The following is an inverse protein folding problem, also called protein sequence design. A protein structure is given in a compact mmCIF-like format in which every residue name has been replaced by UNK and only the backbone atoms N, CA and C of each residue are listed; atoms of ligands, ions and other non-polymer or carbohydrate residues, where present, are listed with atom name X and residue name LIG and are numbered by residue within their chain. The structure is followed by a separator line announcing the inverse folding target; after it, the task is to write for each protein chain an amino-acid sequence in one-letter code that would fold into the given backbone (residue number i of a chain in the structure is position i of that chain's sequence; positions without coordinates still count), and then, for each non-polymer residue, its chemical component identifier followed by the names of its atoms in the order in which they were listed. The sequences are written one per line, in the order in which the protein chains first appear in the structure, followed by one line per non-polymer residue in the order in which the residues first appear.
data_IF_443561700111
#
_entry.id   IF_443561700111
#
_cell.length_a   1.000
_cell.length_b   1.000
_cell.length_c   1.000
_cell.angle_alpha   90.00
_cell.angle_beta   90.00
_cell.angle_gamma   90.00
#
_symmetry.space_group_name_H-M   'P 1'
#
loop_
_entity.id
_entity.type
_entity.pdbx_description
1 polymer ?
#
# COMPACT_ATOMS: atom_id res chain seq x y z
N UNK A 1 1.84 46.74 8.65
CA UNK A 1 -0.04 45.90 8.48
C UNK A 1 -0.59 46.31 7.27
N UNK A 2 -1.16 45.90 6.92
CA UNK A 2 -1.80 44.64 7.46
C UNK A 2 -1.08 43.38 6.43
N UNK A 3 -1.16 42.73 7.70
CA UNK A 3 -2.05 41.81 8.25
C UNK A 3 -3.25 41.07 7.00
N UNK A 4 -2.11 40.67 6.24
CA UNK A 4 -3.13 39.41 5.33
C UNK A 4 -3.91 38.76 5.83
N UNK A 5 -5.54 39.21 6.55
CA UNK A 5 -5.79 37.68 6.79
C UNK A 5 -6.46 36.82 5.88
N UNK A 6 -5.85 35.54 6.14
CA UNK A 6 -6.16 34.25 5.61
C UNK A 6 -7.73 34.27 5.29
N UNK A 7 -8.69 34.45 3.84
CA UNK A 7 -10.09 34.17 4.20
C UNK A 7 -10.57 32.85 4.31
N UNK A 8 -11.62 32.21 5.19
CA UNK A 8 -11.90 31.46 4.65
C UNK A 8 -12.21 30.71 2.97
N UNK A 9 -12.54 31.55 2.15
CA UNK A 9 -11.71 30.93 0.77
C UNK A 9 -10.23 30.46 0.32
N UNK A 10 -9.55 31.64 1.06
CA UNK A 10 -8.03 30.59 0.89
C UNK A 10 -7.74 29.53 1.06
N UNK A 11 -8.78 29.21 2.67
CA UNK A 11 -8.51 28.24 3.50
C UNK A 11 -9.11 26.90 2.53
N UNK A 12 -10.33 26.94 1.95
CA UNK A 12 -10.78 26.19 1.39
C UNK A 12 -10.34 25.66 -0.22
N UNK A 13 -9.65 27.40 -0.75
CA UNK A 13 -9.02 26.02 -2.17
C UNK A 13 -7.68 25.68 -1.54
N UNK A 14 -7.17 25.15 -0.65
CA UNK A 14 -5.84 24.01 0.02
C UNK A 14 -6.67 22.66 0.13
N UNK A 15 -7.75 22.54 -0.18
CA UNK A 15 -8.38 21.35 -0.15
C UNK A 15 -8.97 20.60 -1.14
N UNK A 16 -8.35 20.91 -2.27
CA UNK A 16 -8.90 19.96 -3.48
C UNK A 16 -8.16 18.42 -3.90
N UNK A 17 -8.67 17.77 -3.20
CA UNK A 17 -8.16 16.88 -2.99
C UNK A 17 -9.73 15.49 -3.50
N UNK A 18 -8.88 14.64 -4.56
CA UNK A 18 -9.62 13.45 -4.56
C UNK A 18 -8.75 11.96 -3.53
N UNK A 19 -10.15 12.15 -2.78
CA UNK A 19 -9.94 10.92 -1.32
C UNK A 19 -8.74 10.79 -0.78
N UNK A 20 -8.39 12.01 -0.14
CA UNK A 20 -7.08 12.03 0.77
C UNK A 20 -6.10 12.52 -0.07
N UNK A 21 -6.07 12.35 -1.29
CA UNK A 21 -4.54 12.43 -1.79
C UNK A 21 -4.46 14.02 -1.98
N UNK A 22 -3.09 14.76 -1.33
CA UNK A 22 -3.06 15.51 -1.58
C UNK A 22 -1.42 16.26 -2.63
N UNK A 23 -1.29 17.67 -3.07
CA UNK A 23 -0.18 17.64 -3.74
C UNK A 23 0.44 18.88 -2.97
N UNK A 24 1.70 18.69 -2.66
CA UNK A 24 2.33 19.64 -2.00
C UNK A 24 3.55 19.82 -2.90
N UNK A 25 4.30 21.39 -2.66
CA UNK A 25 5.43 21.97 -3.66
C UNK A 25 6.12 22.38 -2.77
N UNK A 26 7.67 21.84 -2.46
CA UNK A 26 8.83 22.41 -2.07
C UNK A 26 9.08 23.78 -2.09
N UNK A 27 8.94 24.81 -1.73
CA UNK A 27 9.66 25.94 -1.56
C UNK A 27 11.29 26.38 -1.17
N UNK A 28 11.67 27.56 -1.71
CA UNK A 28 12.99 27.65 -1.98
C UNK A 28 13.30 28.95 -0.44
N UNK A 29 12.47 29.49 0.01
CA UNK A 29 11.64 30.64 0.75
C UNK A 29 11.41 29.76 2.46
N UNK A 30 12.39 29.83 3.25
CA UNK A 30 11.58 29.24 4.89
C UNK A 30 10.37 29.91 5.18
N UNK A 31 9.12 28.87 5.55
CA UNK A 31 7.90 29.01 5.90
C UNK A 31 8.19 29.57 6.99
N UNK A 32 7.48 30.65 7.44
CA UNK A 32 7.19 30.84 9.16
C UNK A 32 5.97 29.98 9.56
N UNK A 33 6.50 29.26 10.52
CA UNK A 33 5.39 27.76 10.77
C UNK A 33 4.68 28.60 11.48
N UNK A 34 3.14 28.43 10.59
CA UNK A 34 2.06 28.70 11.07
C UNK A 34 1.72 27.85 11.59
N UNK A 35 2.11 26.85 13.13
CA UNK A 35 1.06 26.57 13.91
C UNK A 35 0.50 27.69 14.88
N UNK A 36 -0.31 28.26 14.54
CA UNK A 36 -1.03 29.14 14.95
C UNK A 36 -2.45 29.44 14.59
N UNK A 37 -3.66 29.01 15.58
CA UNK A 37 -4.62 29.27 16.06
C UNK A 37 -5.83 27.47 15.19
N UNK A 38 -5.03 26.72 16.56
CA UNK A 38 -6.15 25.84 16.72
C UNK A 38 -5.62 24.48 17.38
N UNK A 39 -4.83 24.57 18.53
CA UNK A 39 -4.28 23.58 19.26
C UNK A 39 -5.35 22.76 19.91
N UNK A 40 -5.81 21.90 19.53
CA UNK A 40 -6.84 20.40 20.39
C UNK A 40 -5.19 21.15 21.70
N UNK A 41 -5.49 20.43 22.54
CA UNK A 41 -5.29 20.08 23.83
C UNK A 41 -4.75 18.77 23.30
N UNK A 42 -3.15 17.94 24.03
CA UNK A 42 -2.12 17.43 23.71
C UNK A 42 -3.32 16.00 24.15
N UNK A 43 -2.90 14.80 23.52
CA UNK A 43 -3.51 13.64 23.91
C UNK A 43 -5.20 13.64 23.13
N UNK A 44 -5.56 14.25 22.14
CA UNK A 44 -6.55 14.47 21.49
C UNK A 44 -6.86 13.28 19.98
N UNK A 45 -5.18 12.70 19.65
CA UNK A 45 -5.12 12.65 18.76
C UNK A 45 -3.59 11.48 18.79
N UNK A 46 -3.59 10.38 17.88
CA UNK A 46 -2.29 9.59 17.65
C UNK A 46 -2.71 9.30 16.43
N UNK A 47 -0.80 8.81 15.88
CA UNK A 47 -0.42 8.31 14.79
C UNK A 47 -0.68 6.23 14.71
N UNK A 48 -1.23 5.53 15.18
CA UNK A 48 -1.43 3.56 15.57
C UNK A 48 -0.79 3.14 14.39
N UNK A 49 -1.03 3.59 12.82
CA UNK A 49 -0.04 2.97 11.99
C UNK A 49 1.16 3.75 11.59
N UNK A 50 2.20 4.79 12.09
CA UNK A 50 2.97 5.42 11.63
C UNK A 50 3.01 6.08 10.64
N UNK A 51 4.05 6.06 10.20
CA UNK A 51 4.66 7.08 9.32
C UNK A 51 4.73 6.36 8.08
N UNK A 52 4.68 6.65 6.64
CA UNK A 52 5.66 5.88 5.72
C UNK A 52 5.98 7.08 3.89
N UNK A 53 7.08 6.73 3.66
CA UNK A 53 7.26 7.57 2.10
C UNK A 53 7.24 6.52 1.13
N UNK A 54 7.33 6.18 0.06
CA UNK A 54 7.14 5.47 -1.39
C UNK A 54 7.55 6.36 -2.65
N UNK A 55 7.74 5.48 -3.38
CA UNK A 55 8.09 5.54 -4.81
C UNK A 55 8.99 7.02 -5.12
N UNK A 56 10.63 6.86 -4.92
CA UNK A 56 11.21 8.02 -4.92
C UNK A 56 11.08 8.34 -6.20
N UNK A 57 11.00 9.73 -6.90
CA UNK A 57 11.41 9.84 -7.63
C UNK A 57 12.89 11.65 -7.67
N UNK A 58 13.25 11.53 -9.07
CA UNK A 58 14.00 12.94 -8.84
C UNK A 58 13.94 14.28 -8.21
N UNK A 59 12.45 14.45 -8.05
CA UNK A 59 12.22 15.51 -7.85
C UNK A 59 11.12 15.61 -6.53
N UNK A 60 10.17 14.08 -6.05
CA UNK A 60 9.23 14.16 -5.69
C UNK A 60 9.21 12.88 -4.84
N UNK A 61 8.33 12.23 -3.80
CA UNK A 61 7.95 11.26 -2.94
C UNK A 61 6.50 11.52 -3.05
N UNK A 62 6.00 10.11 -2.56
CA UNK A 62 4.63 10.19 -1.68
C UNK A 62 5.10 9.85 -0.59
N UNK A 63 4.58 10.61 0.81
CA UNK A 63 4.56 10.65 2.23
C UNK A 63 2.74 10.38 2.54
N UNK A 64 3.22 9.28 3.59
CA UNK A 64 1.38 8.74 4.21
C UNK A 64 1.57 8.93 5.77
N UNK A 65 0.47 9.10 6.28
CA UNK A 65 -0.01 8.72 7.68
C UNK A 65 -1.38 8.20 7.81
N UNK A 66 -2.03 7.63 8.72
CA UNK A 66 -3.16 7.89 9.60
C UNK A 66 -3.50 8.28 10.60
N UNK A 67 -4.38 9.08 11.13
CA UNK A 67 -4.57 9.80 12.36
C UNK A 67 -5.56 9.12 12.95
N UNK A 68 -6.13 8.82 14.14
CA UNK A 68 -7.00 8.33 14.88
C UNK A 68 -7.20 9.82 15.88
N UNK A 69 -8.19 9.49 16.02
CA UNK A 69 -9.48 10.63 17.27
C UNK A 69 -9.22 9.88 18.17
N UNK A 70 -8.68 10.34 19.83
CA UNK A 70 -8.87 10.08 20.85
C UNK A 70 -10.19 10.90 21.69
N UNK A 71 -9.95 11.90 21.17
CA UNK A 71 -11.42 12.50 21.70
C UNK A 71 -12.30 13.03 20.67
N UNK A 72 -13.10 12.35 20.64
CA UNK A 72 -14.62 12.83 19.10
C UNK A 72 -14.89 14.29 19.54
N UNK A 73 -14.62 14.82 20.52
CA UNK A 73 -14.89 16.63 20.71
C UNK A 73 -13.72 17.24 19.82
N UNK A 74 -12.32 16.87 19.28
CA UNK A 74 -11.48 17.15 19.03
C UNK A 74 -11.36 17.40 17.34
N UNK A 75 -12.20 16.39 16.56
CA UNK A 75 -12.61 15.91 15.28
C UNK A 75 -13.80 17.67 14.92
N UNK A 76 -13.31 17.61 13.53
CA UNK A 76 -14.51 18.53 12.71
C UNK A 76 -15.95 17.82 13.09
N UNK A 77 -17.03 18.49 12.62
CA UNK A 77 -18.27 18.46 12.72
C UNK A 77 -18.63 16.80 11.74
N UNK A 78 -17.93 16.82 10.74
CA UNK A 78 -18.15 15.96 9.76
C UNK A 78 -17.42 14.40 10.14
N UNK A 79 -16.93 14.35 11.04
CA UNK A 79 -16.03 13.53 11.62
C UNK A 79 -13.96 13.23 10.97
N UNK A 80 -14.01 14.52 10.18
CA UNK A 80 -13.11 14.40 9.23
C UNK A 80 -11.88 15.31 10.19
N UNK A 81 -10.27 15.13 10.21
CA UNK A 81 -9.23 15.38 11.36
C UNK A 81 -8.24 16.71 10.42
N UNK A 82 -7.99 17.42 10.32
CA UNK A 82 -7.53 18.49 10.18
C UNK A 82 -5.75 18.18 10.60
N UNK A 83 -5.08 17.82 9.67
CA UNK A 83 -3.45 17.83 10.08
C UNK A 83 -2.44 18.43 9.06
N UNK A 84 -1.34 18.85 9.54
CA UNK A 84 -0.04 19.53 9.12
C UNK A 84 0.93 18.74 8.84
N UNK A 85 1.34 18.71 7.87
CA UNK A 85 3.23 18.11 7.19
C UNK A 85 3.49 19.33 7.57
N UNK A 86 5.03 18.39 7.98
CA UNK A 86 6.22 19.10 7.39
C UNK A 86 6.89 18.37 6.58
N UNK A 87 8.36 18.98 5.95
CA UNK A 87 9.31 18.18 5.22
C UNK A 87 10.48 18.89 5.45
N UNK A 88 11.30 18.36 6.03
CA UNK A 88 12.82 19.11 6.10
C UNK A 88 13.83 18.47 5.83
N UNK A 89 14.92 19.19 5.51
CA UNK A 89 16.47 18.65 4.99
C UNK A 89 17.27 18.08 6.36
N UNK A 90 16.90 18.26 7.51
CA UNK A 90 17.14 18.12 8.82
C UNK A 90 16.33 17.81 10.35
N UNK A 91 16.91 16.24 10.88
CA UNK A 91 16.09 15.81 11.56
C UNK A 91 14.94 16.72 12.60
N UNK A 92 15.81 17.72 13.22
CA UNK A 92 15.84 18.85 14.13
C UNK A 92 14.29 19.73 13.71
N UNK A 93 13.99 19.42 11.97
CA UNK A 93 13.61 20.75 11.56
C UNK A 93 13.40 22.24 11.49
N UNK A 94 14.80 22.60 11.41
CA UNK A 94 15.30 23.90 11.31
C UNK A 94 14.85 24.30 9.53
N UNK A 95 15.41 23.43 9.04
CA UNK A 95 14.93 23.90 7.70
C UNK A 95 13.95 23.26 7.17
N UNK A 96 12.78 23.65 7.57
CA UNK A 96 11.95 22.78 6.38
C UNK A 96 11.55 23.78 5.49
N UNK A 97 11.48 23.18 4.25
CA UNK A 97 10.99 23.06 2.52
C UNK A 97 9.50 23.03 2.27
N UNK A 98 8.87 22.64 3.23
CA UNK A 98 7.59 22.30 3.18
C UNK A 98 6.89 22.23 4.25
N UNK A 99 5.67 23.11 3.84
CA UNK A 99 4.79 23.05 4.78
C UNK A 99 3.08 23.45 4.43
N UNK A 100 2.44 21.90 5.05
CA UNK A 100 1.08 22.07 4.08
C UNK A 100 0.12 21.23 5.06
N UNK A 101 -1.06 22.09 5.09
CA UNK A 101 -2.31 21.42 5.73
C UNK A 101 -2.90 20.82 4.91
N UNK A 102 -3.82 19.30 5.22
CA UNK A 102 -3.96 18.48 4.92
C UNK A 102 -5.31 17.94 5.75
N UNK A 103 -6.11 17.27 5.13
CA UNK A 103 -7.55 16.86 5.69
C UNK A 103 -7.28 15.40 5.83
N UNK A 104 -7.60 14.87 6.93
CA UNK A 104 -7.85 13.04 6.94
C UNK A 104 -9.13 13.20 6.67
N UNK A 105 -9.87 12.47 5.72
CA UNK A 105 -11.14 12.14 5.76
C UNK A 105 -11.74 10.92 6.45
N UNK A 106 -13.39 11.01 6.85
CA UNK A 106 -13.87 9.66 7.35
C UNK A 106 -13.54 8.60 6.16
N UNK A 107 -13.62 8.96 4.75
CA UNK A 107 -14.14 8.49 3.69
C UNK A 107 -12.69 7.44 3.25
N UNK A 108 -11.86 7.95 3.90
CA UNK A 108 -10.30 7.67 3.45
C UNK A 108 -9.88 6.55 4.83
N UNK A 109 -10.90 6.55 5.46
CA UNK A 109 -10.41 5.24 7.35
C UNK A 109 -9.33 6.85 7.58
N UNK A 110 -9.40 8.19 7.75
CA UNK A 110 -8.25 8.74 7.89
C UNK A 110 -6.97 8.72 7.55
N UNK A 111 -6.23 8.50 6.54
CA UNK A 111 -5.55 8.07 5.63
C UNK A 111 -4.93 9.57 4.84
N UNK A 112 -4.25 9.78 4.76
CA UNK A 112 -3.72 10.63 3.95
C UNK A 112 -2.62 10.65 3.35
N UNK A 113 -2.69 11.03 2.04
CA UNK A 113 -1.83 10.75 0.99
C UNK A 113 -0.87 11.83 0.74
N UNK A 114 0.63 12.27 -0.12
CA UNK A 114 0.65 13.28 -0.23
C UNK A 114 1.75 13.66 -0.77
N UNK A 115 1.32 14.19 -2.06
CA UNK A 115 2.93 14.02 -3.49
C UNK A 115 3.36 15.13 -3.19
N UNK A 116 4.82 14.96 -2.18
CA UNK A 116 5.76 15.81 -2.40
C UNK A 116 6.13 16.25 -3.76
N UNK A 117 6.52 17.71 -4.03
CA UNK A 117 7.01 17.75 -5.24
C UNK A 117 8.10 19.12 -5.02
N UNK A 118 8.93 18.99 -6.31
CA UNK A 118 9.69 20.34 -6.06
C UNK A 118 11.34 20.05 -4.96
N UNK A 119 11.55 18.50 -4.83
CA UNK A 119 12.25 18.67 -3.88
C UNK A 119 14.07 17.68 -4.81
N UNK A 120 14.84 18.69 -4.15
CA UNK A 120 16.23 18.17 -4.74
C UNK A 120 16.29 16.54 -4.94
N UNK A 121 17.13 16.12 -6.43
CA UNK A 121 17.68 14.98 -5.98
C UNK A 121 18.48 14.34 -5.58
N UNK A 122 18.38 13.01 -5.43
CA UNK A 122 19.14 12.23 -4.47
C UNK A 122 19.39 12.83 -3.20
N UNK A 123 18.71 13.67 -2.36
CA UNK A 123 18.98 13.96 -1.24
C UNK A 123 17.57 13.59 -0.09
N UNK A 124 18.22 13.52 0.94
CA UNK A 124 17.57 12.61 2.31
C UNK A 124 16.65 13.79 2.63
N UNK A 125 15.74 13.36 2.85
CA UNK A 125 14.40 14.57 3.70
C UNK A 125 13.98 13.72 4.84
N UNK A 126 13.76 14.65 5.97
CA UNK A 126 12.76 13.89 6.76
C UNK A 126 11.60 14.84 7.10
N UNK A 127 10.32 14.09 7.82
CA UNK A 127 9.21 14.54 7.48
C UNK A 127 8.15 14.33 9.17
N UNK A 128 6.90 14.83 9.15
CA UNK A 128 6.40 14.48 10.29
C UNK A 128 4.78 15.05 10.32
N UNK A 129 4.03 14.49 10.93
CA UNK A 129 2.69 15.13 10.94
C UNK A 129 1.88 15.69 12.50
N UNK A 130 0.91 16.47 12.12
CA UNK A 130 0.22 17.33 13.07
C UNK A 130 -1.42 16.81 13.18
N UNK A 131 -1.48 16.49 14.32
CA UNK A 131 -2.96 16.88 14.34
C UNK A 131 -3.62 17.53 15.64
N UNK A 132 -3.64 18.86 15.64
CA UNK A 132 -3.80 19.72 16.67
C UNK A 132 -2.44 19.98 17.44
N UNK A 133 -2.22 19.85 18.74
CA UNK A 133 -0.42 19.30 19.01
C UNK A 133 -0.11 18.14 19.40
N UNK A 134 -0.75 17.11 18.48
CA UNK A 134 -0.29 15.76 18.72
C UNK A 134 0.61 15.71 17.60
N UNK A 135 2.03 14.98 17.65
CA UNK A 135 2.48 14.81 16.88
C UNK A 135 2.60 13.25 16.48
N UNK A 136 3.13 13.00 14.89
CA UNK A 136 3.62 11.28 15.02
C UNK A 136 5.27 11.35 15.81
N UNK A 137 4.64 9.59 16.65
CA UNK A 137 5.49 9.61 17.26
C UNK A 137 6.57 9.35 17.36
N UNK A 138 7.70 9.07 15.69
CA UNK A 138 8.76 9.73 15.63
C UNK A 138 8.73 10.31 13.98
N UNK A 139 9.73 11.27 13.67
CA UNK A 139 9.98 12.00 12.51
C UNK A 139 10.22 10.68 11.18
N UNK A 140 9.61 10.91 10.24
CA UNK A 140 10.01 9.96 9.09
C UNK A 140 11.36 10.43 8.12
N UNK A 141 12.20 9.88 7.04
CA UNK A 141 13.16 9.90 6.83
C UNK A 141 12.54 9.71 5.07
N UNK A 142 13.17 9.95 4.08
CA UNK A 142 12.92 9.49 2.91
C UNK A 142 13.56 9.91 2.18
N UNK A 143 14.02 9.95 0.65
CA UNK A 143 14.89 9.99 0.10
C UNK A 143 14.26 10.28 -1.45
N UNK A 144 14.78 11.72 -2.57
CA UNK A 144 15.08 11.19 -3.86
C UNK A 144 15.78 10.30 -4.46
N UNK A 145 15.28 10.09 -5.49
CA UNK A 145 15.95 9.18 -6.38
C UNK A 145 17.08 10.71 -7.22
N UNK A 146 17.83 10.13 -7.68
CA UNK A 146 19.20 10.40 -9.03
C UNK A 146 18.26 11.15 -10.02
N UNK A 147 18.79 12.26 -10.75
CA UNK A 147 18.41 12.52 -11.69
C UNK A 147 18.78 11.33 -12.89
N UNK A 148 17.58 11.17 -14.09
CA UNK A 148 17.97 10.47 -15.04
C UNK A 148 19.55 10.31 -16.02
N UNK A 149 20.50 9.46 -16.04
CA UNK A 149 21.63 9.60 -16.92
C UNK A 149 22.34 10.04 -15.21
N UNK A 150 21.96 10.15 -14.31
CA UNK A 150 23.51 9.97 -13.25
C UNK A 150 23.73 8.74 -12.72
N UNK A 151 24.94 8.59 -13.04
CA UNK A 151 25.95 7.16 -12.35
C UNK A 151 26.07 6.87 -10.67
N UNK A 152 24.76 7.14 -10.48
CA UNK A 152 24.39 6.53 -8.57
C UNK A 152 24.53 5.13 -8.50
N UNK A 153 25.34 4.44 -7.77
CA UNK A 153 25.13 2.86 -7.20
C UNK A 153 23.73 2.86 -6.72
N UNK A 154 23.02 1.79 -6.94
CA UNK A 154 21.68 1.79 -6.18
C UNK A 154 21.87 0.79 -4.98
N UNK A 155 21.69 0.76 -3.70
CA UNK A 155 21.37 -0.29 -2.93
C UNK A 155 19.58 -0.15 -2.25
N UNK A 156 19.00 -1.07 -2.32
CA UNK A 156 18.22 -1.69 -2.61
C UNK A 156 18.00 -3.01 -1.15
N UNK A 157 16.92 -3.32 -0.82
CA UNK A 157 16.27 -4.57 0.49
C UNK A 157 15.21 -4.78 -0.26
N UNK A 158 14.45 -6.06 -0.69
CA UNK A 158 13.50 -6.96 -1.07
C UNK A 158 12.87 -7.65 0.00
N UNK A 159 11.58 -7.65 -0.02
CA UNK A 159 10.54 -8.04 0.93
C UNK A 159 9.57 -8.87 0.14
N UNK A 160 8.97 -9.78 0.80
CA UNK A 160 7.60 -10.10 0.50
C UNK A 160 7.03 -10.86 1.85
N UNK A 161 5.85 -11.47 1.78
CA UNK A 161 5.12 -12.56 2.65
C UNK A 161 5.36 -12.60 3.88
N UNK A 162 5.13 -11.20 4.64
CA UNK A 162 4.94 -11.05 6.07
C UNK A 162 3.81 -11.15 7.06
N UNK A 163 2.90 -13.12 6.98
CA UNK A 163 2.21 -12.98 7.82
C UNK A 163 2.14 -12.72 9.16
N UNK A 164 1.48 -11.84 9.72
CA UNK A 164 1.18 -11.58 10.85
C UNK A 164 1.42 -12.45 12.07
N UNK A 165 0.18 -13.16 11.77
CA UNK A 165 0.05 -14.38 12.89
C UNK A 165 1.18 -15.82 12.97
N UNK A 166 2.06 -16.18 11.40
CA UNK A 166 3.32 -16.86 11.93
C UNK A 166 4.62 -16.21 12.28
N UNK A 167 4.69 -15.03 12.35
CA UNK A 167 5.95 -14.66 13.48
C UNK A 167 5.85 -13.13 13.72
N UNK A 168 6.82 -12.84 14.14
CA UNK A 168 6.94 -11.44 15.02
C UNK A 168 8.16 -10.92 13.58
N UNK A 169 8.13 -9.77 13.31
CA UNK A 169 8.85 -9.10 12.15
C UNK A 169 10.01 -8.30 12.45
N UNK A 170 11.08 -9.34 13.40
CA UNK A 170 12.76 -9.01 13.78
C UNK A 170 13.56 -8.90 12.46
N UNK A 171 13.25 -9.15 11.43
CA UNK A 171 14.12 -9.02 10.14
C UNK A 171 13.76 -8.09 9.66
N UNK A 172 13.00 -7.12 9.78
CA UNK A 172 12.53 -5.39 9.76
C UNK A 172 13.39 -4.75 10.79
N UNK A 173 13.34 -4.88 11.97
CA UNK A 173 14.18 -4.58 13.03
C UNK A 173 15.92 -4.84 12.65
N UNK A 174 16.17 -5.93 12.21
CA UNK A 174 17.64 -5.96 11.69
C UNK A 174 17.66 -5.08 10.59
N UNK A 175 16.71 -4.89 9.67
CA UNK A 175 17.08 -4.07 8.38
C UNK A 175 17.35 -2.74 8.72
N UNK A 176 16.91 -2.62 9.37
CA UNK A 176 16.63 -1.43 10.28
C UNK A 176 17.54 -0.55 11.30
N UNK A 177 18.07 -1.74 11.70
CA UNK A 177 19.01 -1.10 12.78
C UNK A 177 20.76 -1.31 11.71
N UNK A 178 20.80 -2.18 10.62
CA UNK A 178 21.96 -2.56 10.08
C UNK A 178 22.01 -0.99 9.12
N UNK A 179 20.78 -0.55 8.51
CA UNK A 179 20.94 0.92 8.11
C UNK A 179 21.11 1.96 8.78
N UNK A 180 21.06 2.00 10.17
CA UNK A 180 21.50 2.98 10.84
C UNK A 180 22.59 3.12 11.63
N UNK A 181 23.05 2.11 11.31
CA UNK A 181 25.05 1.73 11.65
C UNK A 181 25.40 1.52 11.14
N UNK A 182 25.10 1.43 9.13
CA UNK A 182 25.83 1.43 8.41
C UNK A 182 26.25 3.02 8.00
N UNK A 183 27.72 3.39 7.27
CA UNK A 183 27.93 4.74 6.76
C UNK A 183 27.05 5.30 5.57
N UNK A 184 26.72 6.30 5.33
CA UNK A 184 25.70 6.89 4.57
C UNK A 184 25.75 6.32 3.21
N UNK A 185 26.71 6.12 2.61
CA UNK A 185 27.50 5.74 1.60
C UNK A 185 26.41 4.30 1.10
N UNK A 186 26.55 3.59 2.09
CA UNK A 186 25.91 2.02 2.57
C UNK A 186 24.56 1.93 2.94
N UNK A 187 24.20 2.99 3.35
CA UNK A 187 22.91 2.98 3.39
C UNK A 187 21.39 2.59 2.15
N UNK A 188 20.48 2.18 2.54
CA UNK A 188 19.45 2.08 1.73
C UNK A 188 19.08 2.76 0.88
N UNK A 189 18.46 2.57 0.02
CA UNK A 189 17.65 3.82 -0.63
C UNK A 189 16.56 3.68 -0.53
N UNK A 190 15.81 2.74 -1.13
CA UNK A 190 14.61 1.94 -0.84
C UNK A 190 14.17 0.48 -0.50
N UNK A 191 12.99 0.09 -0.15
CA UNK A 191 12.99 -1.20 -0.30
C UNK A 191 11.67 -1.43 -1.56
N UNK A 192 11.69 -2.68 -2.03
CA UNK A 192 11.30 -3.51 -2.59
C UNK A 192 10.51 -4.28 -2.02
N UNK A 193 8.84 -4.07 -2.01
CA UNK A 193 7.96 -4.82 -0.98
C UNK A 193 7.46 -5.59 -2.60
N UNK A 194 7.53 -6.97 -2.48
CA UNK A 194 7.08 -7.38 -3.44
C UNK A 194 5.30 -8.61 -3.84
N UNK A 195 4.43 -7.88 -2.44
CA UNK A 195 3.05 -8.41 -2.59
C UNK A 195 3.33 -9.86 -1.14
N UNK A 196 2.18 -9.57 -0.72
CA UNK A 196 1.43 -10.52 0.53
C UNK A 196 2.43 -9.20 1.68
N UNK A 197 1.75 -8.10 1.70
CA UNK A 197 2.31 -7.39 2.74
C UNK A 197 0.70 -7.44 3.53
N UNK A 198 -0.26 -8.10 3.59
CA UNK A 198 -1.48 -8.42 4.23
C UNK A 198 -1.30 -9.84 4.24
N UNK A 199 -2.35 -10.59 4.74
CA UNK A 199 -2.55 -11.81 4.56
C UNK A 199 -4.34 -11.69 5.22
N UNK A 200 -5.20 -12.02 4.27
CA UNK A 200 -6.59 -11.55 3.96
C UNK A 200 -7.44 -12.53 5.31
N UNK A 201 -6.83 -12.77 6.23
CA UNK A 201 -7.49 -13.95 7.17
C UNK A 201 -7.43 -14.07 8.52
N UNK A 202 -7.66 -14.31 9.26
CA UNK A 202 -7.42 -15.11 10.94
C UNK A 202 -7.08 -16.53 10.94
N UNK A 203 -6.55 -17.09 12.00
CA UNK A 203 -5.48 -18.03 12.13
C UNK A 203 -4.96 -18.46 10.69
N UNK A 204 -4.36 -17.82 9.72
CA UNK A 204 -3.75 -18.54 8.75
C UNK A 204 -2.31 -18.73 8.86
N UNK A 205 -3.05 -20.01 9.94
CA UNK A 205 -1.11 -20.53 10.43
C UNK A 205 -1.45 -21.70 10.97
N UNK A 206 -0.82 -22.84 10.18
CA UNK A 206 -0.89 -24.45 9.97
C UNK A 206 -1.49 -24.92 11.52
N UNK A 207 -2.11 -25.96 11.53
CA UNK A 207 -2.45 -26.66 12.87
C UNK A 207 -1.38 -27.20 13.37
N UNK A 208 -1.63 -27.46 14.51
CA UNK A 208 -0.23 -27.86 15.37
C UNK A 208 0.56 -26.56 15.57
N UNK A 209 0.77 -26.06 14.94
CA UNK A 209 1.50 -24.36 14.87
C UNK A 209 1.74 -23.44 16.04
N UNK A 210 2.19 -22.84 16.62
CA UNK A 210 1.76 -22.24 17.52
C UNK A 210 1.65 -20.82 16.63
N UNK A 211 0.25 -19.93 17.26
CA UNK A 211 0.24 -18.48 16.62
C UNK A 211 1.30 -17.57 17.56
N UNK A 212 1.94 -16.66 16.47
CA UNK A 212 2.95 -15.63 17.21
C UNK A 212 2.01 -14.68 17.88
N UNK A 213 0.91 -13.99 17.11
CA UNK A 213 0.48 -12.99 17.25
C UNK A 213 -0.95 -13.16 16.45
N UNK A 214 -2.23 -12.32 17.38
CA UNK A 214 -3.72 -13.33 16.69
C UNK A 214 -3.80 -11.59 15.98
N UNK A 215 -4.61 -11.91 14.70
CA UNK A 215 -5.35 -10.67 13.66
C UNK A 215 -7.07 -11.01 14.35
N UNK A 216 -7.57 -10.05 15.60
CA UNK A 216 -8.82 -10.04 16.08
C UNK A 216 -10.15 -9.91 14.99
N UNK A 217 -11.12 -10.85 15.26
CA UNK A 217 -12.27 -10.94 14.10
C UNK A 217 -12.57 -10.25 13.71
N UNK A 218 -12.68 -10.57 12.42
CA UNK A 218 -13.02 -9.48 11.17
C UNK A 218 -14.44 -9.23 11.21
N UNK A 219 -14.86 -7.37 11.04
CA UNK A 219 -16.01 -6.88 11.14
C UNK A 219 -17.12 -7.85 10.72
N UNK A 220 -16.80 -7.91 9.30
CA UNK A 220 -18.04 -8.38 8.69
C UNK A 220 -17.22 -10.01 7.45
N UNK A 221 -16.26 -10.58 8.18
CA UNK A 221 -15.84 -11.41 7.53
C UNK A 221 -16.41 -12.82 7.20
N UNK A 222 -16.03 -13.50 6.54
CA UNK A 222 -16.69 -15.14 6.43
C UNK A 222 -17.27 -16.09 7.65
N UNK A 223 -18.25 -16.89 7.00
CA UNK A 223 -18.38 -17.49 8.27
C UNK A 223 -17.34 -18.33 9.16
N UNK A 224 -16.86 -18.62 10.04
CA UNK A 224 -15.94 -19.44 10.76
C UNK A 224 -15.26 -20.55 10.36
N UNK A 225 -14.56 -20.67 9.59
CA UNK A 225 -14.30 -21.87 9.19
C UNK A 225 -14.10 -23.08 9.97
N UNK A 226 -15.44 -24.58 9.45
CA UNK A 226 -14.66 -25.48 10.02
C UNK A 226 -13.86 -26.86 9.49
N UNK A 227 -12.89 -27.33 9.93
CA UNK A 227 -12.10 -28.54 9.54
C UNK A 227 -13.14 -29.25 8.84
N UNK A 228 -12.68 -29.53 7.84
CA UNK A 228 -13.44 -30.76 6.45
C UNK A 228 -12.65 -31.87 6.49
N UNK A 229 -10.99 -31.73 6.65
CA UNK A 229 -10.12 -32.28 6.21
C UNK A 229 -9.39 -32.02 4.97
N UNK A 230 -9.63 -31.05 3.92
CA UNK A 230 -9.32 -30.45 3.20
C UNK A 230 -8.33 -29.53 3.38
N UNK A 231 -7.75 -28.96 4.77
CA UNK A 231 -6.90 -28.16 4.66
C UNK A 231 -6.06 -27.56 5.81
N UNK A 232 -4.95 -28.43 6.07
CA UNK A 232 -4.39 -28.47 6.92
C UNK A 232 -3.53 -27.66 7.60
N UNK A 233 -3.77 -26.81 6.62
CA UNK A 233 -3.07 -25.27 7.38
C UNK A 233 -3.62 -24.33 7.86
N UNK A 234 -5.39 -24.75 8.06
CA UNK A 234 -6.16 -23.58 8.44
C UNK A 234 -6.63 -24.08 9.75
N UNK A 235 -7.15 -23.02 10.60
CA UNK A 235 -7.66 -23.45 12.04
C UNK A 235 -8.89 -22.64 11.87
N UNK A 236 -9.59 -24.05 12.74
CA UNK A 236 -11.08 -23.79 13.28
C UNK A 236 -11.10 -22.43 13.68
N UNK A 237 -12.30 -21.93 13.44
CA UNK A 237 -12.81 -20.47 13.61
C UNK A 237 -12.14 -18.96 12.96
N UNK A 238 -11.12 -19.77 12.34
CA UNK A 238 -10.86 -18.72 10.97
C UNK A 238 -11.79 -17.86 10.21
N UNK A 239 -11.61 -16.72 9.97
CA UNK A 239 -12.35 -16.18 8.60
C UNK A 239 -11.62 -15.34 7.34
N UNK A 240 -11.86 -14.91 6.60
CA UNK A 240 -11.83 -14.33 5.65
C UNK A 240 -12.03 -13.03 5.20
N UNK A 241 -11.71 -12.15 4.66
CA UNK A 241 -12.28 -10.63 4.39
C UNK A 241 -12.93 -10.18 3.24
N UNK A 242 -14.08 -9.75 3.37
CA UNK A 242 -14.51 -9.86 2.12
C UNK A 242 -14.91 -8.40 1.87
N UNK A 243 -15.04 -8.12 3.02
CA UNK A 243 -15.26 -6.63 2.86
C UNK A 243 -14.07 -5.08 2.60
N UNK A 244 -14.48 -3.62 2.52
CA UNK A 244 -13.39 -2.43 3.03
C UNK A 244 -13.28 -2.57 4.36
N UNK A 245 -14.47 -2.82 5.37
CA UNK A 245 -14.17 -3.17 6.57
C UNK A 245 -12.60 -3.95 7.14
N UNK A 246 -13.50 -5.03 6.74
CA UNK A 246 -12.19 -6.89 6.87
C UNK A 246 -10.89 -5.97 6.21
N UNK A 247 -10.71 -5.32 5.09
CA UNK A 247 -9.04 -5.14 4.64
C UNK A 247 -8.92 -3.99 5.53
N UNK A 248 -9.64 -3.02 5.98
CA UNK A 248 -8.83 -1.78 6.53
C UNK A 248 -8.34 -1.97 7.72
N UNK A 249 -9.34 -3.23 8.57
CA UNK A 249 -9.33 -3.95 9.81
C UNK A 249 -7.24 -4.84 9.60
N UNK A 250 -7.23 -5.54 8.50
CA UNK A 250 -6.05 -6.10 8.45
C UNK A 250 -5.19 -5.51 8.21
N UNK A 251 -4.77 -3.94 7.71
CA UNK A 251 -3.67 -3.10 7.15
C UNK A 251 -3.68 -2.64 8.91
N UNK A 252 -4.46 -1.98 9.50
CA UNK A 252 -4.30 -1.47 10.52
C UNK A 252 -4.09 -2.51 11.50
N UNK A 253 -4.25 -3.60 11.26
CA UNK A 253 -3.54 -4.34 12.82
C UNK A 253 -2.27 -5.26 12.29
N UNK A 254 -1.62 -5.33 11.01
CA UNK A 254 -0.66 -5.43 10.49
C UNK A 254 0.62 -4.17 10.53
N UNK A 255 -0.28 -3.11 10.46
CA UNK A 255 0.71 -1.86 10.47
C UNK A 255 0.97 -1.74 11.92
N UNK A 256 0.41 -2.41 13.40
CA UNK A 256 0.66 -2.30 14.71
C UNK A 256 2.04 -2.34 15.03
N UNK A 257 2.49 -3.41 14.03
CA UNK A 257 4.15 -3.74 14.42
C UNK A 257 4.75 -2.62 14.13
N UNK A 258 5.41 -2.23 15.43
CA UNK A 258 6.65 -1.63 15.67
C UNK A 258 7.72 -1.69 15.08
N UNK A 259 8.21 -2.82 14.81
CA UNK A 259 9.55 -3.28 13.83
C UNK A 259 9.35 -2.36 12.01
N UNK A 260 7.96 -2.83 11.52
CA UNK A 260 7.45 -2.50 10.60
C UNK A 260 6.87 -0.83 10.27
N UNK A 261 6.63 -0.39 11.57
CA UNK A 261 6.62 1.06 11.53
C UNK A 261 7.55 1.57 11.57
N UNK A 262 8.88 1.03 12.27
CA UNK A 262 9.75 1.72 12.15
C UNK A 262 10.53 1.62 10.84
N UNK A 263 10.55 0.68 9.87
CA UNK A 263 10.99 0.65 8.96
C UNK A 263 10.39 1.22 7.47
N UNK A 264 8.88 1.20 7.61
CA UNK A 264 8.62 2.63 6.82
C UNK A 264 8.38 3.86 7.73
N UNK A 265 8.55 3.97 8.30
CA UNK A 265 9.75 5.74 9.00
C UNK A 265 11.39 5.59 8.01
N UNK A 266 11.92 4.88 8.36
CA UNK A 266 12.81 4.47 8.05
C UNK A 266 13.69 5.01 6.34
N UNK A 267 12.76 3.99 5.79
CA UNK A 267 13.00 3.75 4.16
C UNK A 267 11.32 4.07 3.10
N UNK A 268 11.96 5.00 1.79
CA UNK A 268 10.92 4.91 1.14
C UNK A 268 10.81 3.41 0.72
N UNK A 269 9.51 2.58 0.35
CA UNK A 269 8.82 2.01 0.14
C UNK A 269 8.80 1.99 -1.45
N UNK A 270 9.10 1.11 -2.18
CA UNK A 270 8.61 0.79 -3.94
C UNK A 270 7.21 -0.27 -3.63
N UNK A 271 5.85 -0.27 -3.96
CA UNK A 271 5.21 -1.36 -3.59
C UNK A 271 4.39 -1.91 -5.14
N UNK A 272 4.71 -3.32 -4.93
CA UNK A 272 3.57 -3.80 -5.93
C UNK A 272 2.77 -5.03 -4.78
N UNK A 273 1.91 -5.72 -5.42
CA UNK A 273 0.76 -6.79 -4.08
C UNK A 273 1.10 -8.13 -5.09
N UNK A 274 0.66 -8.89 -4.51
CA UNK A 274 0.37 -10.58 -4.96
C UNK A 274 -1.02 -10.74 -4.85
N UNK A 275 -1.34 -12.25 -4.57
CA UNK A 275 -2.84 -12.36 -4.14
C UNK A 275 -3.49 -11.80 -2.70
N UNK A 276 -2.46 -12.30 -1.46
CA UNK A 276 -3.40 -12.11 -0.42
C UNK A 276 -3.31 -10.46 -0.34
N UNK A 277 -3.15 -10.05 -0.55
CA UNK A 277 -3.64 -8.29 -0.52
C UNK A 277 -5.30 -8.17 -1.58
N UNK A 278 -5.82 -9.71 -2.43
CA UNK A 278 -7.32 -9.66 -2.07
C UNK A 278 -7.83 -10.76 -1.85
N UNK A 279 -7.29 -12.45 -2.21
CA UNK A 279 -7.58 -13.63 -1.37
C UNK A 279 -7.00 -14.66 -2.07
N UNK A 280 -6.11 -15.64 -1.53
CA UNK A 280 -5.10 -16.88 -2.09
C UNK A 280 -5.44 -17.21 -3.34
N UNK A 281 -4.28 -17.21 -4.11
CA UNK A 281 -4.05 -17.93 -5.74
C UNK A 281 -5.33 -16.92 -6.56
N UNK A 282 -5.92 -15.66 -6.53
CA UNK A 282 -7.03 -15.11 -7.30
C UNK A 282 -5.77 -15.02 -8.47
N UNK A 283 -7.30 -14.68 -9.31
CA UNK A 283 -6.76 -14.14 -10.79
C UNK A 283 -7.91 -13.31 -10.96
N UNK A 284 -7.68 -12.04 -11.52
CA UNK A 284 -8.20 -11.19 -12.08
C UNK A 284 -9.14 -10.62 -10.73
N UNK A 285 -10.68 -10.75 -10.90
CA UNK A 285 -11.79 -10.57 -9.77
C UNK A 285 -12.39 -11.67 -9.58
N UNK A 286 -11.50 -13.17 -9.15
CA UNK A 286 -11.79 -14.27 -8.98
C UNK A 286 -10.99 -14.64 -7.89
N UNK A 287 -12.23 -15.18 -7.12
CA UNK A 287 -11.72 -16.10 -5.66
C UNK A 287 -11.72 -17.37 -6.03
N UNK A 288 -10.38 -18.45 -5.98
CA UNK A 288 -9.88 -19.41 -6.09
C UNK A 288 -10.12 -20.35 -4.41
N UNK A 289 -10.13 -19.57 -3.67
CA UNK A 289 -10.36 -20.19 -2.16
C UNK A 289 -11.09 -21.27 -2.13
N UNK A 290 -12.00 -21.35 -2.60
CA UNK A 290 -13.12 -22.68 -2.03
C UNK A 290 -13.61 -23.42 -3.28
N UNK A 291 -13.39 -24.46 -3.60
CA UNK A 291 -13.95 -25.25 -4.60
C UNK A 291 -13.59 -25.07 -5.95
N UNK A 292 -13.98 -24.59 -7.06
CA UNK A 292 -14.00 -24.26 -8.36
C UNK A 292 -13.70 -22.38 -8.67
N UNK A 293 -13.64 -21.74 -7.09
CA UNK A 293 -13.68 -20.99 -6.96
C UNK A 293 -14.88 -19.70 -7.51
N UNK A 294 -14.94 -19.11 -6.84
CA UNK A 294 -16.22 -18.03 -7.18
C UNK A 294 -15.72 -16.39 -8.14
N UNK A 295 -16.82 -15.40 -8.67
CA UNK A 295 -16.66 -14.54 -8.65
C UNK A 295 -16.63 -13.46 -7.56
N UNK A 296 -15.32 -12.68 -7.58
CA UNK A 296 -15.30 -11.51 -6.21
C UNK A 296 -15.06 -10.11 -6.53
N UNK A 297 -15.77 -9.58 -7.48
CA UNK A 297 -16.08 -8.20 -7.91
C UNK A 297 -15.96 -7.56 -6.90
N UNK A 298 -16.78 -7.43 -6.02
CA UNK A 298 -16.70 -6.38 -4.69
C UNK A 298 -15.81 -6.41 -4.03
N UNK A 299 -15.21 -8.11 -3.78
CA UNK A 299 -13.87 -7.96 -3.04
C UNK A 299 -12.91 -7.41 -3.60
N UNK A 300 -12.59 -7.65 -4.73
CA UNK A 300 -11.48 -6.86 -5.33
C UNK A 300 -11.71 -5.78 -5.32
N UNK A 301 -12.63 -5.01 -5.33
CA UNK A 301 -13.02 -3.30 -5.31
C UNK A 301 -12.61 -3.05 -4.20
N UNK A 302 -13.48 -3.90 -2.87
CA UNK A 302 -12.36 -3.75 -1.65
C UNK A 302 -11.06 -3.62 -0.94
N UNK A 303 -11.02 -4.69 -1.30
CA UNK A 303 -8.93 -4.98 -1.02
C UNK A 303 -8.41 -3.19 -2.00
N UNK A 304 -8.91 -3.28 -3.27
CA UNK A 304 -8.11 -2.38 -4.29
C UNK A 304 -8.34 -0.92 -3.73
N UNK A 305 -9.40 -0.33 -2.88
CA UNK A 305 -9.50 0.46 -2.08
C UNK A 305 -8.70 0.36 -0.72
N UNK A 306 -8.30 0.05 0.41
CA UNK A 306 -7.86 -0.95 1.17
C UNK A 306 -6.37 -0.27 0.76
N UNK A 307 -6.26 -1.09 -0.11
CA UNK A 307 -4.24 -0.70 -0.17
C UNK A 307 -4.30 0.55 -0.92
N UNK A 308 -4.78 1.03 -1.86
CA UNK A 308 -4.69 2.41 -2.13
C UNK A 308 -4.99 3.09 -0.90
N UNK A 309 -5.48 3.16 -0.16
CA UNK A 309 -5.86 4.20 1.09
C UNK A 309 -4.60 3.59 1.99
N UNK A 310 -4.06 2.45 2.35
CA UNK A 310 -2.96 2.07 3.40
C UNK A 310 -1.30 1.64 2.90
N UNK A 311 -1.55 1.62 1.51
CA UNK A 311 0.07 1.70 0.74
C UNK A 311 0.05 2.88 -0.06
N UNK A 312 1.27 3.81 0.49
CA UNK A 312 1.70 5.05 -0.94
C UNK A 312 2.28 4.36 -2.00
N UNK A 313 1.85 5.03 -2.69
CA UNK A 313 2.37 5.17 -4.32
C UNK A 313 1.81 6.20 -4.91
N UNK A 314 2.75 6.51 -5.69
CA UNK A 314 2.42 7.46 -6.89
C UNK A 314 1.87 6.91 -8.26
N UNK A 315 0.72 7.21 -8.10
CA UNK A 315 -0.15 6.10 -9.69
C UNK A 315 -0.31 7.29 -10.60
N UNK A 316 -1.54 8.13 -10.32
CA UNK A 316 -2.21 9.10 -11.37
C UNK A 316 -1.39 10.49 -11.47
N UNK A 317 -0.26 10.22 -10.26
CA UNK A 317 1.01 11.55 -10.31
C UNK A 317 2.32 11.07 -11.02
N UNK A 318 2.65 9.55 -11.45
CA UNK A 318 3.60 9.02 -11.84
C UNK A 318 4.59 9.71 -13.15
N UNK A 319 5.58 9.89 -13.64
CA UNK A 319 5.92 10.10 -14.03
C UNK A 319 5.97 9.04 -15.43
N UNK A 320 5.81 9.60 -16.76
CA UNK A 320 6.11 9.19 -17.90
C UNK A 320 7.24 8.03 -18.40
N UNK A 321 7.39 7.12 -18.48
CA UNK A 321 8.92 6.36 -18.83
C UNK A 321 9.74 6.04 -20.14
N UNK A 322 10.22 7.16 -20.55
CA UNK A 322 11.02 6.90 -22.04
C UNK A 322 9.87 7.52 -22.68
N UNK A 323 9.14 8.33 -22.57
CA UNK A 323 8.48 9.01 -23.69
C UNK A 323 6.77 8.02 -23.44
N UNK A 324 6.70 6.94 -22.79
CA UNK A 324 5.43 6.08 -22.56
C UNK A 324 4.65 6.97 -21.23
N UNK A 325 3.42 7.65 -21.32
CA UNK A 325 2.50 7.66 -20.26
C UNK A 325 2.55 6.60 -19.46
N UNK A 326 2.61 6.60 -17.75
CA UNK A 326 2.45 5.39 -17.37
C UNK A 326 0.67 5.34 -16.61
N UNK A 327 0.41 3.97 -17.40
CA UNK A 327 -0.78 3.71 -17.43
C UNK A 327 -1.60 3.74 -15.89
N UNK A 328 -1.07 3.29 -15.02
CA UNK A 328 -1.20 3.71 -13.29
C UNK A 328 -1.83 4.81 -13.05
N UNK A 329 -3.35 4.59 -12.32
CA UNK A 329 -3.72 5.57 -12.04
C UNK A 329 -4.37 5.36 -10.40
N UNK A 330 -4.66 6.49 -9.76
CA UNK A 330 -5.39 5.99 -8.02
C UNK A 330 -6.98 5.89 -8.36
N UNK A 331 -7.27 4.69 -6.93
CA UNK A 331 -8.17 4.20 -7.02
C UNK A 331 -9.37 4.98 -7.58
N UNK A 332 -10.41 4.87 -8.45
CA UNK A 332 -12.01 5.10 -8.77
C UNK A 332 -13.07 4.09 -8.10
N UNK A 333 -13.66 4.51 -6.88
CA UNK A 333 -14.85 3.84 -6.90
C UNK A 333 -16.05 3.54 -8.48
N UNK A 334 -16.41 2.57 -8.17
CA UNK A 334 -16.88 1.47 -9.10
C UNK A 334 -17.72 0.89 -8.40
N UNK A 335 -19.16 1.05 -9.13
CA UNK A 335 -20.62 0.02 -8.61
C UNK A 335 -20.19 -1.21 -9.26
N UNK A 336 -19.78 -2.41 -9.18
CA UNK A 336 -19.48 -3.51 -9.61
C UNK A 336 -20.72 -4.87 -8.84
N UNK A 337 -21.18 -5.77 -9.21
CA UNK A 337 -21.70 -6.68 -8.35
C UNK A 337 -20.90 -8.23 -9.01
N UNK A 338 -21.20 -9.06 -8.37
CA UNK A 338 -20.28 -10.66 -8.32
C UNK A 338 -21.22 -11.23 -9.42
N UNK A 339 -20.52 -11.29 -10.70
CA UNK A 339 -20.82 -11.68 -11.92
C UNK A 339 -20.20 -12.89 -12.36
N UNK A 340 -21.17 -13.83 -13.08
CA UNK A 340 -19.73 -15.17 -13.65
C UNK A 340 -19.59 -14.65 -14.70
N UNK A 341 -17.98 -15.01 -14.48
CA UNK A 341 -16.70 -15.18 -15.50
C UNK A 341 -17.37 -15.63 -16.68
N UNK A 342 -17.88 -14.43 -17.95
CA UNK A 342 -18.51 -15.27 -19.22
C UNK A 342 -17.65 -14.68 -20.07
N UNK A 343 -17.97 -13.92 -21.23
CA UNK A 343 -16.49 -13.86 -22.18
C UNK A 343 -15.28 -13.20 -21.79
N UNK A 344 -14.15 -13.55 -22.20
CA UNK A 344 -12.63 -12.53 -22.55
C UNK A 344 -12.81 -12.10 -23.40
N UNK A 345 -11.91 -10.82 -23.62
CA UNK A 345 -10.91 -10.35 -25.09
C UNK A 345 -9.91 -10.85 -25.26
N UNK A 346 -9.29 -10.89 -26.27
CA UNK A 346 -7.85 -11.73 -26.55
C UNK A 346 -6.80 -11.21 -25.79
N UNK A 347 -6.83 -10.63 -24.78
CA UNK A 347 -6.17 -10.31 -23.51
C UNK A 347 -6.59 -11.27 -22.43
N UNK A 348 -7.24 -12.18 -22.75
CA UNK A 348 -8.18 -12.69 -21.55
C UNK A 348 -8.55 -12.23 -20.41
N UNK A 349 -9.25 -10.94 -20.33
CA UNK A 349 -9.80 -9.76 -19.95
C UNK A 349 -11.47 -10.41 -20.06
N UNK A 350 -11.71 -10.34 -18.46
CA UNK A 350 -13.10 -11.07 -18.61
C UNK A 350 -13.88 -9.75 -18.69
N UNK A 351 -15.06 -10.08 -19.26
CA UNK A 351 -15.64 -8.18 -19.81
C UNK A 351 -16.73 -8.46 -18.68
N UNK A 352 -17.36 -7.30 -18.45
CA UNK A 352 -18.12 -6.69 -17.63
C UNK A 352 -18.34 -6.38 -16.20
N UNK A 353 -18.50 -6.65 -14.90
CA UNK A 353 -18.17 -6.42 -13.72
C UNK A 353 -16.71 -6.30 -12.96
N UNK A 354 -15.98 -7.85 -14.15
CA UNK A 354 -14.70 -8.05 -13.59
C UNK A 354 -13.79 -7.04 -14.49
N UNK A 355 -14.02 -6.39 -15.67
CA UNK A 355 -12.95 -5.51 -16.14
C UNK A 355 -13.50 -4.15 -15.21
N UNK A 356 -14.42 -3.89 -15.13
CA UNK A 356 -15.15 -3.11 -14.32
C UNK A 356 -14.04 -2.86 -12.79
N UNK A 357 -14.01 -3.98 -11.81
CA UNK A 357 -13.14 -3.93 -10.75
C UNK A 357 -11.92 -4.23 -10.82
N UNK A 358 -11.45 -4.42 -12.38
CA UNK A 358 -9.86 -3.84 -12.37
C UNK A 358 -9.42 -2.84 -12.84
N UNK A 359 -10.56 -2.46 -13.29
CA UNK A 359 -10.19 -0.90 -13.86
C UNK A 359 -10.48 -0.13 -12.63
N UNK A 360 -10.84 -0.28 -11.32
CA UNK A 360 -10.97 0.69 -10.12
C UNK A 360 -9.53 1.05 -9.92
N UNK A 361 -8.44 0.33 -9.93
CA UNK A 361 -6.78 0.91 -9.50
C UNK A 361 -5.98 0.26 -10.38
N UNK A 362 -4.78 0.69 -10.92
CA UNK A 362 -3.68 0.37 -11.68
C UNK A 362 -2.57 0.54 -11.04
N UNK A 363 -1.60 -0.33 -10.67
CA UNK A 363 -0.51 0.00 -10.05
C UNK A 363 0.88 -0.31 -10.66
N UNK A 364 0.62 -1.26 -11.48
CA UNK A 364 1.79 -1.49 -12.65
C UNK A 364 2.18 0.28 -12.95
N UNK A 365 3.52 0.41 -13.02
CA UNK A 365 4.47 1.30 -13.29
C UNK A 365 5.50 1.23 -13.46
N UNK A 366 7.07 2.30 -13.56
CA UNK A 366 8.19 2.97 -13.88
C UNK A 366 8.87 3.35 -13.11
N UNK A 367 10.02 3.18 -12.60
CA UNK A 367 10.22 4.40 -11.78
C UNK A 367 12.34 4.00 -12.00
N UNK A 368 13.22 4.64 -11.83
CA UNK A 368 14.53 4.98 -12.49
C UNK A 368 15.25 5.90 -11.19
N UNK A 369 16.43 4.91 -11.28
CA UNK A 369 17.51 5.35 -10.70
C UNK A 369 19.10 5.71 -10.87
N UNK A 370 18.91 6.96 -11.53
CA UNK A 370 20.06 7.82 -12.26
C UNK A 370 20.22 6.76 -13.44
N UNK A 371 21.32 6.63 -13.61
CA UNK A 371 21.50 5.14 -15.02
C UNK A 371 21.69 4.30 -14.80
N UNK A 372 21.24 3.77 -13.41
CA UNK A 372 22.25 2.58 -13.04
C UNK A 372 20.90 1.19 -12.70
N UNK A 373 19.49 2.20 -12.79
CA UNK A 373 18.59 0.89 -12.25
C UNK A 373 17.30 1.44 -12.91
N UNK A 374 16.51 0.75 -14.04
CA UNK A 374 15.02 0.89 -14.72
C UNK A 374 14.16 0.06 -13.83
N UNK A 375 13.55 0.14 -13.10
CA UNK A 375 12.18 -0.84 -12.17
C UNK A 375 11.36 -0.77 -13.00
N UNK A 376 10.68 -2.24 -13.34
CA UNK A 376 9.18 -2.24 -14.02
C UNK A 376 8.76 -2.66 -12.80
N UNK A 377 7.50 -2.43 -12.40
CA UNK A 377 6.50 -3.36 -11.38
C UNK A 377 5.44 -3.77 -12.61
N UNK A 378 5.42 -5.03 -12.42
CA UNK A 378 4.17 -5.34 -13.28
C UNK A 378 3.35 -5.57 -12.25
N UNK A 379 1.72 -6.23 -12.96
CA UNK A 379 0.59 -6.63 -11.95
C UNK A 379 0.41 -7.85 -12.57
N UNK A 380 0.89 -8.90 -11.73
CA UNK A 380 0.66 -10.82 -12.43
C UNK A 380 -0.42 -11.01 -11.52
N UNK A 381 -1.22 -10.29 -11.23
CA UNK A 381 -2.65 -11.09 -10.25
C UNK A 381 -4.10 -10.16 -11.24
N UNK A 382 -3.97 -9.16 -11.20
CA UNK A 382 -5.29 -8.74 -11.80
C UNK A 382 -5.55 -8.74 -13.23
N UNK A 383 -4.33 -9.04 -14.26
CA UNK A 383 -4.74 -9.22 -15.66
C UNK A 383 -4.07 -11.15 -15.82
N UNK A 384 -3.51 -11.62 -15.11
CA UNK A 384 -3.55 -13.26 -15.25
C UNK A 384 -4.70 -14.42 -15.98
N UNK A 385 -4.70 -15.08 -16.67
CA UNK A 385 -5.54 -15.90 -16.93
C UNK A 385 -5.77 -16.76 -15.41
N UNK A 386 -7.04 -17.57 -15.46
CA UNK A 386 -7.39 -18.52 -14.87
C UNK A 386 -5.86 -19.50 -14.47
N UNK A 387 -5.70 -20.07 -13.60
CA UNK A 387 -4.39 -21.41 -13.39
C UNK A 387 -4.49 -22.18 -14.52
N UNK A 388 -3.36 -22.56 -15.35
CA UNK A 388 -3.30 -23.63 -16.45
C UNK A 388 -3.82 -25.01 -15.28
N UNK A 389 -3.36 -25.24 -14.20
CA UNK A 389 -2.90 -26.17 -13.56
C UNK A 389 -4.22 -25.80 -12.16
N UNK A 390 -5.51 -26.72 -12.80
CA UNK A 390 -6.06 -26.87 -11.39
C UNK A 390 -6.95 -28.06 -10.95
N UNK A 391 -7.08 -28.20 -9.77
CA UNK A 391 -7.17 -29.04 -8.77
C UNK A 391 -7.44 -30.35 -9.31
N UNK A 392 -8.13 -30.72 -10.51
CA UNK A 392 -8.13 -32.13 -11.29
C UNK A 392 -7.18 -32.32 -11.88
N UNK A 393 -6.54 -31.72 -12.71
CA UNK A 393 -5.08 -31.54 -13.28
C UNK A 393 -4.22 -31.98 -12.34
N UNK A 394 -4.02 -31.01 -11.25
CA UNK A 394 -3.26 -31.15 -10.09
C UNK A 394 -3.06 -33.05 -9.62
N UNK A 395 -4.70 -33.29 -8.83
CA UNK A 395 -4.98 -34.67 -8.59
C UNK A 395 -4.52 -35.46 -9.52
N UNK A 396 -4.44 -35.48 -10.73
CA UNK A 396 -4.06 -36.67 -12.20
C UNK A 396 -2.43 -36.22 -12.06
N UNK A 397 -1.88 -35.29 -11.92
CA UNK A 397 -0.57 -35.42 -11.24
C UNK A 397 0.43 -35.39 -10.45
N UNK A 398 -0.38 -35.79 -9.36
CA UNK A 398 0.05 -36.26 -8.11
C UNK A 398 0.92 -37.26 -8.21
N UNK A 399 2.17 -37.35 -7.61
CA UNK A 399 3.64 -37.98 -7.45
C UNK A 399 4.17 -38.30 -8.77
N UNK A 400 3.51 -37.44 -9.80
CA UNK A 400 4.10 -37.60 -10.71
C UNK A 400 5.61 -36.58 -10.69
N UNK A 401 6.90 -37.14 -11.76
CA UNK A 401 8.14 -36.39 -11.55
C UNK A 401 8.18 -35.45 -12.53
N UNK A 402 6.91 -34.53 -12.80
CA UNK A 402 7.27 -33.31 -13.90
C UNK A 402 7.41 -32.08 -13.03
N UNK A 403 8.62 -31.32 -13.49
CA UNK A 403 8.58 -30.40 -12.88
C UNK A 403 7.33 -29.53 -13.28
N UNK A 404 6.83 -28.33 -12.69
CA UNK A 404 5.64 -27.77 -12.98
C UNK A 404 5.17 -26.81 -14.43
N UNK A 405 6.77 -26.42 -14.06
CA UNK A 405 7.00 -25.33 -15.83
C UNK A 405 6.95 -26.47 -16.65
N UNK A 406 7.07 -27.80 -17.07
CA UNK A 406 7.08 -28.28 -18.21
C UNK A 406 5.77 -29.32 -17.92
N UNK A 407 4.71 -29.20 -17.08
CA UNK A 407 3.12 -29.40 -17.06
C UNK A 407 2.64 -28.44 -18.00
N UNK A 408 2.85 -27.11 -17.56
CA UNK A 408 2.49 -26.02 -17.91
C UNK A 408 2.42 -25.90 -19.50
N UNK A 409 3.69 -26.40 -20.05
CA UNK A 409 4.37 -25.68 -21.25
C UNK A 409 3.43 -27.34 -21.81
N UNK A 410 3.71 -28.26 -21.54
CA UNK A 410 2.44 -29.39 -21.98
C UNK A 410 1.33 -29.30 -22.37
N UNK A 411 0.84 -28.66 -20.91
CA UNK A 411 -0.88 -28.34 -21.27
C UNK A 411 -1.10 -27.22 -21.92
N UNK A 412 -0.25 -26.04 -22.14
CA UNK A 412 -0.50 -25.04 -23.09
C UNK A 412 -0.71 -25.11 -24.70
N UNK A 413 0.73 -26.08 -24.89
CA UNK A 413 1.15 -26.61 -26.47
C UNK A 413 -0.39 -27.93 -26.68
N UNK A 414 -0.55 -28.25 -25.87
CA UNK A 414 -2.01 -29.26 -25.92
C UNK A 414 -3.17 -28.35 -26.31
N UNK A 415 -3.58 -27.56 -25.92
CA UNK A 415 -4.94 -26.66 -26.17
C UNK A 415 -4.62 -26.24 -27.41
N UNK A 416 -3.69 -25.89 -28.17
CA UNK A 416 -3.46 -25.68 -29.72
C UNK A 416 -3.86 -27.17 -30.36
N UNK A 417 -3.42 -27.96 -29.97
CA UNK A 417 -4.02 -28.89 -30.71
C UNK A 417 -5.13 -29.77 -30.57
N UNK A 418 -5.89 -29.13 -30.19
CA UNK A 418 -7.51 -29.33 -29.47
C UNK A 418 -8.59 -28.53 -30.44
N UNK A 419 -8.55 -27.58 -30.75
CA UNK A 419 -8.73 -26.11 -31.52
C UNK A 419 -8.67 -26.72 -33.57
#
# INVERSE_FOLDING_TARGET
MPGGSFSRRDFLKLFGATAGCFVATAAATPFLPALGTARAAPGAFHFPQGLASADPQPDAVMLWTRVEALDAAAVLPNGDVDLYLQVATDMSFERVVVEQAVRASTRSDHTVRVFVQGLSPDTIYYYRFYAGSDRSPYPGRTRTAPLPGTKRKVRFASLSCQNYESGYYGALRRLTNDDIAAPAEEQIDFVLHLGDFIYERTGDVPEGRPIARIVGPLPDGTAPWEPDGTRDWWRKGGQSAVTLADYRHLYKTYLTDPDLQAARARFPFVHTWDDHEFTNDAWQSYASYFDDGEPAQKRKLAANRAWFEFIPAILSKGPSFNGIASPAHDFRDMRVEDSPMASHDDGFIFEGDNAKALSSLTIYRALRWGSMLDLVLTDLRSYRSPPVVDKKIDTLLEGAPLPPVRVVQLLDAGRTAND
#
